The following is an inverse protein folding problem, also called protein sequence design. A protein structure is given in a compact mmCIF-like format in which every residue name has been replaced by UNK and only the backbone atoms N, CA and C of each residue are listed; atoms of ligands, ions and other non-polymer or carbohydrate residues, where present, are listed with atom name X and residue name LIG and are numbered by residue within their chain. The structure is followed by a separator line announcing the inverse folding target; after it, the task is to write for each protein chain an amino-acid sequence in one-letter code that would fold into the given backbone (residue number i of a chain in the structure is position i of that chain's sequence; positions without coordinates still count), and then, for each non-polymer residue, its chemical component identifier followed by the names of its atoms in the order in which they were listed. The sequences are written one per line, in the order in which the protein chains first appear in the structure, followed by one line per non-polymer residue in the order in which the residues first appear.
data_IF_968392886081
#
_entry.id   IF_968392886081
#
_cell.length_a   1.000
_cell.length_b   1.000
_cell.length_c   1.000
_cell.angle_alpha   90.00
_cell.angle_beta   90.00
_cell.angle_gamma   90.00
#
_symmetry.space_group_name_H-M   'P 1'
#
loop_
_entity.id
_entity.type
_entity.pdbx_description
1 polymer ?
#
# COMPACT_ATOMS: atom_id res chain seq x y z
N UNK A 1 13.53 -2.23 -8.25
CA UNK A 1 14.04 -3.25 -7.46
C UNK A 1 12.99 -4.12 -7.55
N UNK A 2 11.53 -3.72 -7.54
CA UNK A 2 10.09 -5.14 -7.84
C UNK A 2 10.46 -5.80 -8.97
N UNK A 3 10.65 -5.79 -10.65
CA UNK A 3 10.92 -6.52 -11.51
C UNK A 3 12.69 -7.16 -11.37
N UNK A 4 13.86 -7.01 -10.16
CA UNK A 4 14.97 -8.35 -10.13
C UNK A 4 13.97 -8.77 -9.56
N UNK A 5 13.50 -8.53 -8.13
CA UNK A 5 12.83 -9.57 -7.37
C UNK A 5 11.77 -10.61 -8.09
N UNK A 6 10.74 -10.07 -8.75
CA UNK A 6 10.06 -10.99 -9.98
C UNK A 6 10.68 -12.10 -10.57
N UNK A 7 12.16 -11.63 -11.04
CA UNK A 7 13.05 -12.32 -12.05
C UNK A 7 13.45 -13.25 -11.13
N UNK A 8 13.36 -13.06 -9.71
CA UNK A 8 13.97 -14.47 -9.20
C UNK A 8 13.28 -15.02 -8.36
N UNK A 9 11.78 -15.28 -9.20
CA UNK A 9 10.66 -15.99 -8.69
C UNK A 9 10.52 -15.72 -7.19
N UNK A 10 10.86 -14.80 -6.71
CA UNK A 10 10.76 -14.53 -4.89
C UNK A 10 9.17 -13.60 -4.91
N UNK A 11 8.79 -12.91 -3.88
CA UNK A 11 7.67 -12.33 -3.25
C UNK A 11 7.84 -10.94 -3.64
N UNK A 12 7.57 -10.20 -4.28
CA UNK A 12 7.66 -8.52 -4.81
C UNK A 12 6.39 -7.96 -3.64
N UNK A 13 6.85 -7.42 -2.33
CA UNK A 13 6.13 -6.67 -1.42
C UNK A 13 6.28 -5.10 -2.26
N UNK A 14 5.28 -4.30 -3.18
CA UNK A 14 5.32 -2.89 -2.77
C UNK A 14 4.90 -2.56 -1.47
N UNK A 15 6.01 -1.50 -1.37
CA UNK A 15 5.67 -0.44 0.16
C UNK A 15 4.86 0.78 -0.28
N UNK A 16 3.60 1.32 0.25
CA UNK A 16 3.03 2.70 0.46
C UNK A 16 3.61 3.65 1.53
N UNK A 17 4.54 4.45 1.72
CA UNK A 17 4.63 4.77 2.94
C UNK A 17 3.79 5.89 3.53
N UNK A 18 2.92 6.07 4.37
CA UNK A 18 1.98 6.98 4.85
C UNK A 18 2.52 7.76 5.35
N UNK A 19 1.74 9.04 5.05
CA UNK A 19 1.81 10.50 5.94
C UNK A 19 1.08 11.49 5.95
N UNK A 20 0.69 12.61 6.77
CA UNK A 20 0.21 13.49 6.71
C UNK A 20 0.42 14.60 5.58
N UNK A 21 -0.87 15.08 4.87
CA UNK A 21 -0.10 16.84 4.23
C UNK A 21 -1.71 17.10 3.46
N UNK A 22 -1.42 18.25 2.65
CA UNK A 22 -2.72 18.88 2.14
C UNK A 22 -2.71 18.11 0.98
N UNK A 23 -2.14 17.14 0.14
CA UNK A 23 -1.52 16.23 -1.11
C UNK A 23 -2.01 14.80 -0.92
N UNK A 24 -1.74 14.49 0.53
CA UNK A 24 -2.17 12.90 1.04
C UNK A 24 -3.52 12.55 1.26
N UNK A 25 -4.03 12.47 0.44
CA UNK A 25 -5.61 11.63 0.47
C UNK A 25 -5.83 10.62 0.44
N UNK A 26 -6.79 10.03 0.62
CA UNK A 26 -7.24 8.11 0.23
C UNK A 26 -6.79 7.35 -0.72
N UNK A 27 -7.81 8.55 -1.70
CA UNK A 27 -7.41 8.19 -3.02
C UNK A 27 -6.19 8.18 -3.61
N UNK A 28 -5.53 9.24 -3.32
CA UNK A 28 -3.83 9.25 -3.53
C UNK A 28 -2.97 8.43 -3.41
N UNK A 29 -3.56 7.28 -2.40
CA UNK A 29 -3.03 6.24 -1.15
C UNK A 29 -3.22 4.83 -2.71
N UNK A 30 -4.86 5.11 -2.90
CA UNK A 30 -5.22 3.88 -3.52
C UNK A 30 -4.54 4.03 -4.45
N UNK A 31 -4.39 4.86 -5.26
CA UNK A 31 -3.63 5.15 -6.97
C UNK A 31 -2.28 5.15 -6.97
N UNK A 32 -1.91 5.05 -5.71
CA UNK A 32 -0.41 4.17 -5.34
C UNK A 32 -0.06 2.94 -5.39
N UNK A 33 -1.13 2.14 -4.73
CA UNK A 33 -1.53 0.66 -4.83
C UNK A 33 -1.37 0.31 -6.42
N UNK A 34 -2.70 0.69 -6.84
CA UNK A 34 -2.97 0.93 -8.62
C UNK A 34 -1.64 0.39 -9.49
N UNK A 35 -0.94 1.84 -8.90
CA UNK A 35 0.78 1.62 -9.71
C UNK A 35 1.76 0.28 -9.47
N UNK A 36 1.53 0.14 -7.70
CA UNK A 36 2.58 -0.79 -7.54
C UNK A 36 2.40 -2.19 -7.83
N UNK A 37 0.79 -2.69 -8.05
CA UNK A 37 -0.02 -3.70 -8.48
C UNK A 37 0.66 -3.56 -10.25
N UNK A 38 0.20 -2.58 -11.07
CA UNK A 38 0.73 -2.52 -12.09
C UNK A 38 2.04 -2.64 -12.31
N UNK A 39 3.07 -2.37 -11.29
CA UNK A 39 4.79 -3.04 -11.51
C UNK A 39 4.35 -4.21 -11.31
N UNK A 40 3.92 -4.98 -10.82
CA UNK A 40 4.02 -6.12 -10.62
C UNK A 40 4.31 -6.73 -9.15
N UNK A 41 3.99 -6.07 -8.34
CA UNK A 41 3.66 -6.33 -6.81
C UNK A 41 2.68 -7.80 -6.42
N UNK A 42 3.53 -8.12 -5.96
CA UNK A 42 2.52 -9.31 -5.14
C UNK A 42 1.24 -9.19 -4.10
N UNK A 43 2.36 -8.27 -3.67
CA UNK A 43 1.52 -7.96 -2.59
C UNK A 43 1.93 -6.53 -1.53
N UNK A 44 0.73 -5.78 -1.14
CA UNK A 44 0.74 -4.36 -0.65
C UNK A 44 1.30 -4.11 0.82
N UNK A 45 2.42 -3.31 0.83
CA UNK A 45 2.58 -3.03 2.45
C UNK A 45 2.47 -1.62 2.73
N UNK A 46 1.12 -1.31 3.55
CA UNK A 46 1.07 -0.18 3.62
C UNK A 46 1.71 0.12 5.27
N UNK A 47 2.92 1.31 5.27
CA UNK A 47 3.69 1.37 5.96
C UNK A 47 3.55 2.85 6.82
N UNK A 48 3.22 2.78 8.01
CA UNK A 48 3.25 4.07 8.90
C UNK A 48 4.19 4.07 9.82
N UNK A 49 5.23 4.69 9.45
CA UNK A 49 6.34 4.70 10.22
C UNK A 49 6.82 5.63 11.68
N UNK A 50 5.66 6.69 11.32
CA UNK A 50 5.45 7.77 12.46
C UNK A 50 4.24 7.55 13.33
N UNK A 51 3.93 6.65 13.52
CA UNK A 51 2.41 6.36 14.10
C UNK A 51 1.40 7.24 13.92
N UNK A 52 0.98 7.72 12.76
CA UNK A 52 0.24 8.47 12.02
C UNK A 52 -1.30 8.64 11.90
N UNK A 53 -1.18 6.81 11.78
CA UNK A 53 -2.34 5.89 10.74
C UNK A 53 -3.54 6.25 12.09
N UNK A 54 -4.53 7.10 11.36
CA UNK A 54 -5.76 6.79 12.74
C UNK A 54 -6.87 6.12 12.21
N UNK A 55 -7.73 5.09 13.05
CA UNK A 55 -8.52 4.60 12.41
C UNK A 55 -9.08 4.33 11.67
N UNK A 56 -9.97 5.42 11.44
CA UNK A 56 -11.11 5.69 10.21
C UNK A 56 -10.09 6.01 8.67
N UNK A 57 -8.98 7.15 8.21
CA UNK A 57 -8.53 6.68 7.74
C UNK A 57 -8.16 5.52 6.87
N UNK A 58 -7.24 4.35 7.64
CA UNK A 58 -6.68 3.17 7.54
C UNK A 58 -8.08 2.14 6.59
N UNK A 59 -9.01 2.41 7.57
CA UNK A 59 -10.51 1.64 7.01
C UNK A 59 -10.81 2.34 5.66
N UNK A 60 -10.60 3.75 5.76
CA UNK A 60 -10.69 4.10 4.22
C UNK A 60 -10.10 4.05 2.87
N UNK A 61 -8.89 3.87 3.55
CA UNK A 61 -7.75 3.32 2.29
C UNK A 61 -7.84 2.38 1.91
N UNK A 62 -7.75 1.22 3.40
CA UNK A 62 -7.54 -0.19 2.57
C UNK A 62 -9.13 -0.75 2.11
N UNK A 63 -9.97 -0.72 2.68
CA UNK A 63 -11.25 -0.88 1.65
C UNK A 63 -11.09 -0.37 0.32
N UNK A 64 -10.82 0.78 -0.21
CA UNK A 64 -10.81 1.49 -1.38
C UNK A 64 -9.94 0.64 -2.11
N UNK A 65 -8.51 0.48 -1.36
CA UNK A 65 -7.75 -0.96 -2.45
C UNK A 65 -8.47 -2.41 -2.89
N UNK A 66 -8.98 -2.40 -1.49
CA UNK A 66 -9.47 -4.08 -2.04
C UNK A 66 -11.25 -3.71 -2.61
N UNK A 67 -11.45 -2.86 -2.79
CA UNK A 67 -12.27 -2.80 -4.01
C UNK A 67 -12.31 -2.71 -5.29
N UNK A 68 -10.87 -1.95 -5.44
CA UNK A 68 -10.19 -2.32 -6.62
C UNK A 68 -9.49 -3.46 -7.18
N UNK A 69 -9.19 -4.16 -6.19
CA UNK A 69 -7.86 -5.51 -6.26
C UNK A 69 -8.43 -6.19 -4.90
N UNK A 70 -9.43 -7.00 -5.07
CA UNK A 70 -10.23 -7.51 -4.26
C UNK A 70 -9.31 -8.40 -3.69
N UNK A 71 -8.51 -9.25 -4.51
CA UNK A 71 -7.38 -10.68 -3.98
C UNK A 71 -6.33 -10.27 -3.36
N UNK A 72 -5.78 -9.13 -3.69
CA UNK A 72 -4.36 -8.22 -3.11
C UNK A 72 -4.35 -8.40 -2.14
N UNK A 73 -3.32 -9.02 -1.21
CA UNK A 73 -3.15 -8.87 0.20
C UNK A 73 -2.35 -7.57 0.49
N UNK A 74 -2.82 -7.32 1.51
CA UNK A 74 -2.41 -5.72 2.08
C UNK A 74 -1.75 -5.86 3.34
N UNK A 75 -1.05 -5.79 3.80
CA UNK A 75 -0.42 -5.84 5.25
C UNK A 75 0.20 -4.54 5.72
N UNK A 76 -0.56 -4.21 6.94
CA UNK A 76 -0.30 -3.06 7.80
C UNK A 76 0.79 -3.13 8.59
N UNK A 77 1.53 -2.34 8.42
CA UNK A 77 2.99 -2.03 9.69
C UNK A 77 2.95 -0.53 9.99
N UNK A 78 2.61 -0.51 11.19
CA UNK A 78 2.17 0.69 12.05
C UNK A 78 3.10 0.23 13.31
N UNK A 79 3.45 2.02 13.67
CA UNK A 79 4.39 2.08 14.73
C UNK A 79 3.33 2.63 16.21
N UNK A 80 3.87 2.67 17.12
CA UNK A 80 3.15 3.14 18.38
C UNK A 80 3.61 4.87 19.28
#
# INVERSE_FOLDING_TARGET
AMAAVKKTGKHAQGTICYTTSPIHTPESFIKQADRLIDMGADSIAFKDMAALLKPQPAYDIIKGIKENHPDVQINLHCHS
#
